data_IF_215380447274
#
_entry.id   IF_215380447274
#
_cell.length_a   1.000
_cell.length_b   1.000
_cell.length_c   1.000
_cell.angle_alpha   90.00
_cell.angle_beta   90.00
_cell.angle_gamma   90.00
#
_symmetry.space_group_name_H-M   'P 1'
#
loop_
_entity.id
_entity.type
_entity.pdbx_description
1 polymer ?
#
# COMPACT_ATOMS: atom_id res chain seq x y z
N UNK A 1 -33.36 55.18 31.58
CA UNK A 1 -34.57 55.20 32.61
C UNK A 1 -34.70 54.23 33.03
N UNK A 2 -34.01 54.02 34.46
CA UNK A 2 -34.76 53.41 35.69
C UNK A 2 -35.76 52.22 35.50
N UNK A 3 -35.24 51.00 36.50
CA UNK A 3 -35.16 51.08 37.99
C UNK A 3 -35.06 49.54 37.99
N UNK A 4 -33.85 49.11 38.47
CA UNK A 4 -33.89 48.53 39.91
C UNK A 4 -35.63 47.94 40.52
N UNK A 5 -35.06 46.85 41.22
CA UNK A 5 -35.40 46.61 42.52
C UNK A 5 -34.82 45.05 42.90
N UNK A 6 -34.37 44.85 44.07
CA UNK A 6 -33.85 43.92 44.68
C UNK A 6 -35.01 43.67 45.95
N UNK A 7 -34.95 42.77 46.75
CA UNK A 7 -35.25 42.03 47.89
C UNK A 7 -35.22 40.83 48.21
N UNK A 8 -34.28 40.09 48.41
CA UNK A 8 -33.97 39.50 49.82
C UNK A 8 -35.43 39.01 50.39
N UNK A 9 -34.72 37.48 50.87
CA UNK A 9 -35.68 36.84 52.21
C UNK A 9 -34.62 35.59 52.44
N UNK A 10 -34.18 35.77 53.87
CA UNK A 10 -33.46 34.40 54.59
C UNK A 10 -34.32 33.34 54.79
N UNK A 11 -33.81 32.21 55.28
CA UNK A 11 -33.89 31.64 56.58
C UNK A 11 -33.89 29.60 55.69
N UNK A 12 -33.52 28.82 56.53
CA UNK A 12 -33.28 28.37 57.65
C UNK A 12 -32.73 26.96 57.85
N UNK A 13 -31.35 26.59 58.55
CA UNK A 13 -30.63 25.40 58.59
C UNK A 13 -31.53 24.34 59.37
N UNK A 14 -31.45 23.41 58.65
CA UNK A 14 -31.50 22.04 59.32
C UNK A 14 -30.41 21.30 59.23
N UNK A 15 -29.44 20.88 60.30
CA UNK A 15 -28.38 20.15 60.09
C UNK A 15 -28.85 18.14 60.21
N UNK A 16 -29.03 17.12 60.45
CA UNK A 16 -28.92 16.14 60.15
C UNK A 16 -28.02 15.32 59.68
N UNK A 17 -26.86 14.52 60.85
CA UNK A 17 -26.00 13.72 60.76
C UNK A 17 -26.59 12.33 60.15
N UNK A 18 -26.22 12.07 59.27
CA UNK A 18 -26.22 10.50 58.98
C UNK A 18 -25.35 9.45 58.46
N UNK A 19 -24.73 8.84 59.11
CA UNK A 19 -23.56 7.79 59.10
C UNK A 19 -24.19 7.32 57.78
N UNK A 20 -23.56 6.65 57.27
CA UNK A 20 -23.65 5.75 55.96
C UNK A 20 -22.81 5.57 54.79
N UNK A 21 -22.16 4.75 55.04
CA UNK A 21 -21.67 3.79 54.07
C UNK A 21 -21.15 4.21 52.82
N UNK A 22 -19.52 4.46 52.60
CA UNK A 22 -18.80 5.02 51.57
C UNK A 22 -18.69 2.85 50.53
N UNK A 23 -19.78 2.76 50.03
CA UNK A 23 -19.72 1.71 48.76
C UNK A 23 -18.69 2.49 47.66
N UNK A 24 -17.16 2.68 47.78
CA UNK A 24 -16.28 3.06 46.86
C UNK A 24 -16.85 1.96 45.45
N UNK A 25 -17.36 2.84 44.66
CA UNK A 25 -18.05 2.52 43.36
C UNK A 25 -16.53 2.87 42.48
N UNK A 26 -16.04 1.44 42.21
CA UNK A 26 -14.56 1.61 41.28
C UNK A 26 -15.45 1.90 40.12
N UNK A 27 -15.71 2.77 39.62
CA UNK A 27 -16.16 3.29 38.22
C UNK A 27 -14.85 3.04 37.53
N UNK A 28 -14.34 1.56 37.03
CA UNK A 28 -13.33 1.51 35.66
C UNK A 28 -14.07 2.96 34.62
N UNK A 29 -13.26 3.50 34.79
CA UNK A 29 -12.98 4.31 33.76
C UNK A 29 -12.11 4.24 31.90
N UNK A 30 -13.20 3.20 31.71
CA UNK A 30 -12.85 2.96 30.26
C UNK A 30 -12.44 3.72 29.64
N UNK A 31 -11.24 4.27 29.32
CA UNK A 31 -10.46 5.52 28.58
C UNK A 31 -10.93 4.95 27.40
N UNK A 32 -11.66 5.49 26.65
CA UNK A 32 -12.46 5.77 25.59
C UNK A 32 -11.01 6.06 24.80
N UNK A 33 -10.28 4.93 24.07
CA UNK A 33 -9.21 5.82 23.22
C UNK A 33 -9.44 6.80 22.08
N UNK A 34 -8.90 7.99 22.60
CA UNK A 34 -8.98 8.58 21.07
C UNK A 34 -8.68 8.04 19.77
N UNK A 35 -9.60 8.36 18.75
CA UNK A 35 -10.06 7.69 17.51
C UNK A 35 -8.73 8.10 16.55
N UNK A 36 -8.15 7.46 16.14
CA UNK A 36 -6.71 7.23 15.32
C UNK A 36 -7.22 6.78 13.87
N UNK A 37 -6.41 8.14 12.97
CA UNK A 37 -6.47 7.63 11.54
C UNK A 37 -5.12 7.13 11.47
N UNK A 38 -4.86 5.98 10.54
CA UNK A 38 -3.47 5.25 10.38
C UNK A 38 -3.21 5.69 8.93
N UNK A 39 -2.48 6.45 8.24
CA UNK A 39 -2.25 6.84 7.04
C UNK A 39 -1.12 5.90 6.84
N UNK A 40 -1.61 4.45 5.94
CA UNK A 40 -0.38 4.29 5.04
C UNK A 40 -0.23 4.37 3.41
N UNK A 41 0.73 4.66 3.36
CA UNK A 41 1.14 5.11 1.65
C UNK A 41 1.51 3.37 0.90
N UNK A 42 0.79 2.71 0.36
CA UNK A 42 1.53 1.16 -0.15
C UNK A 42 1.03 0.87 -1.92
N UNK A 43 1.89 0.47 -2.29
CA UNK A 43 2.49 -0.08 -3.52
C UNK A 43 0.53 -0.33 -4.37
N UNK A 44 0.64 -0.27 -5.75
CA UNK A 44 -1.09 -0.24 -5.85
C UNK A 44 -1.01 -1.93 -6.27
N UNK A 45 -0.13 -2.28 -6.45
CA UNK A 45 0.02 -4.30 -6.20
C UNK A 45 -0.37 -4.69 -5.09
N UNK A 46 -0.54 -4.11 -3.70
CA UNK A 46 -1.13 -4.44 -2.96
C UNK A 46 -2.29 -3.70 -2.28
N UNK A 47 -2.80 -3.56 -3.30
CA UNK A 47 -4.57 -2.75 -2.92
C UNK A 47 -5.23 -3.65 -2.12
N UNK A 48 -5.47 -4.78 -3.33
CA UNK A 48 -6.45 -5.94 -2.74
C UNK A 48 -6.49 -6.44 -1.53
N UNK A 49 -4.74 -7.19 -1.21
CA UNK A 49 -4.73 -8.00 -0.25
C UNK A 49 -4.87 -7.11 1.14
N UNK A 50 -3.95 -5.67 0.86
CA UNK A 50 -4.09 -4.54 2.09
C UNK A 50 -5.76 -3.93 3.02
N UNK A 51 -6.22 -3.73 1.77
CA UNK A 51 -7.45 -3.83 2.05
C UNK A 51 -8.62 -5.08 2.68
N UNK A 52 -8.46 -6.11 2.40
CA UNK A 52 -8.77 -7.15 3.38
C UNK A 52 -7.84 -6.89 4.96
N UNK A 53 -6.88 -6.75 5.28
CA UNK A 53 -6.13 -6.65 5.98
C UNK A 53 -6.18 -5.24 7.04
N UNK A 54 -6.74 -4.35 6.49
CA UNK A 54 -6.95 -3.41 7.12
C UNK A 54 -8.77 -3.63 7.41
N UNK A 55 -9.43 -3.83 7.01
CA UNK A 55 -10.32 -4.44 7.36
C UNK A 55 -10.97 -5.40 8.86
N UNK A 56 -10.08 -6.11 8.29
CA UNK A 56 -9.89 -6.91 10.43
C UNK A 56 -8.95 -6.59 10.99
N UNK A 57 -7.91 -5.52 10.84
CA UNK A 57 -7.25 -4.63 11.46
C UNK A 57 -8.38 -4.10 12.66
N UNK A 58 -9.34 -2.78 11.35
CA UNK A 58 -10.05 -2.19 11.94
C UNK A 58 -11.20 -2.79 12.69
N UNK A 59 -11.82 -3.64 12.44
CA UNK A 59 -12.34 -4.91 13.28
C UNK A 59 -11.86 -5.09 14.89
N UNK A 60 -10.49 -5.83 14.57
CA UNK A 60 -10.15 -5.60 16.32
C UNK A 60 -9.66 -4.63 17.06
N UNK A 61 -9.71 -3.13 15.89
CA UNK A 61 -9.13 -2.34 17.22
C UNK A 61 -10.21 -0.61 16.41
N UNK A 62 -11.14 -0.71 17.29
CA UNK A 62 -12.59 -0.05 17.14
C UNK A 62 -12.26 1.45 17.17
N UNK A 63 -11.52 1.91 17.73
CA UNK A 63 -10.78 3.11 17.50
C UNK A 63 -9.88 3.81 16.19
N UNK A 64 -9.23 2.88 15.97
CA UNK A 64 -8.44 3.12 14.69
C UNK A 64 -8.90 3.23 13.40
N UNK A 65 -8.61 4.08 12.36
CA UNK A 65 -9.36 4.37 10.86
C UNK A 65 -7.77 4.24 9.61
N UNK A 66 -7.90 2.96 9.31
CA UNK A 66 -6.88 2.74 8.33
C UNK A 66 -7.17 3.15 7.07
N UNK A 67 -6.70 4.44 6.74
CA UNK A 67 -6.07 5.48 5.48
C UNK A 67 -5.42 4.71 4.04
N UNK A 68 -5.83 3.98 3.64
CA UNK A 68 -4.89 3.55 2.36
C UNK A 68 -4.79 5.00 1.37
N UNK A 69 -3.36 5.13 1.12
CA UNK A 69 -3.42 5.87 -0.21
C UNK A 69 -2.21 4.73 -1.20
N UNK A 70 -3.08 3.99 -2.20
CA UNK A 70 -2.04 3.35 -3.50
C UNK A 70 -1.86 4.46 -4.46
N UNK A 71 -0.45 3.90 -4.46
CA UNK A 71 -0.02 4.43 -5.80
C UNK A 71 1.21 4.00 -6.75
N UNK A 72 2.25 4.23 -7.41
CA UNK A 72 3.76 3.80 -7.31
C UNK A 72 4.35 4.36 -6.35
N UNK A 73 4.79 3.18 -5.89
CA UNK A 73 6.15 3.60 -4.94
C UNK A 73 6.80 4.97 -5.33
N UNK A 74 7.49 5.17 -6.11
CA UNK A 74 8.35 6.60 -6.42
C UNK A 74 7.47 7.34 -6.44
N UNK A 75 5.96 7.34 -6.66
CA UNK A 75 5.22 8.43 -6.35
C UNK A 75 4.90 8.80 -4.57
N UNK A 76 4.90 7.71 -4.63
CA UNK A 76 4.28 7.73 -2.76
C UNK A 76 5.88 7.91 -2.10
N UNK A 77 6.98 7.43 -2.38
CA UNK A 77 8.11 8.44 -2.16
C UNK A 77 8.44 9.56 -2.26
N UNK A 78 8.23 10.21 -3.19
CA UNK A 78 8.31 11.87 -3.64
C UNK A 78 7.19 12.62 -2.92
N UNK A 79 6.06 12.24 -2.32
CA UNK A 79 4.60 12.78 -1.68
C UNK A 79 5.37 13.11 -0.03
N UNK A 80 5.97 11.50 0.47
CA UNK A 80 6.75 11.50 1.63
C UNK A 80 7.79 12.39 1.91
N UNK A 81 8.74 12.57 0.91
CA UNK A 81 9.74 13.38 0.43
C UNK A 81 9.40 15.04 1.21
N UNK A 82 8.46 15.33 0.41
CA UNK A 82 7.57 16.10 0.37
C UNK A 82 6.85 16.76 1.53
N UNK A 83 7.18 15.76 2.48
CA UNK A 83 5.95 16.27 3.86
C UNK A 83 4.98 15.87 3.73
N UNK A 84 4.44 14.56 3.04
CA UNK A 84 3.64 14.22 2.62
C UNK A 84 2.42 13.65 4.24
N UNK A 85 1.30 13.13 4.42
CA UNK A 85 0.61 12.47 5.79
C UNK A 85 0.96 11.61 5.57
N UNK A 86 1.56 10.71 6.25
CA UNK A 86 1.63 9.11 6.18
C UNK A 86 2.76 8.41 7.44
N UNK A 87 2.18 7.54 7.78
CA UNK A 87 2.41 6.80 8.94
C UNK A 87 3.34 5.65 8.63
N UNK A 88 3.01 4.84 7.76
CA UNK A 88 3.51 3.84 7.08
C UNK A 88 3.99 3.64 5.72
N UNK A 89 4.75 3.10 5.22
CA UNK A 89 5.37 3.10 3.45
C UNK A 89 5.31 1.58 3.47
N UNK A 90 4.66 1.07 2.36
CA UNK A 90 4.92 -0.36 1.58
C UNK A 90 5.23 -0.27 0.31
N UNK A 91 6.53 -0.68 -0.09
CA UNK A 91 7.27 -0.47 -1.75
C UNK A 91 7.17 -1.38 -1.93
N UNK A 92 6.86 -1.72 -3.40
CA UNK A 92 7.12 -2.72 -4.79
C UNK A 92 8.70 -2.74 -4.63
N UNK A 93 9.55 -2.05 -4.71
CA UNK A 93 11.38 -2.55 -4.60
C UNK A 93 12.05 -1.50 -3.31
N UNK A 94 13.26 -2.36 -3.57
CA UNK A 94 14.09 -1.59 -2.26
C UNK A 94 14.39 -0.53 -2.75
N UNK A 95 14.46 0.43 -3.73
CA UNK A 95 15.21 1.32 -4.29
C UNK A 95 14.34 2.59 -3.18
N UNK A 96 13.19 2.48 -3.62
CA UNK A 96 12.15 3.89 -3.14
C UNK A 96 12.45 3.89 -1.81
N UNK A 97 12.53 2.54 -0.93
CA UNK A 97 12.77 2.45 0.54
C UNK A 97 14.26 2.88 0.70
N UNK A 98 15.24 2.50 -0.12
CA UNK A 98 16.19 2.93 0.64
C UNK A 98 16.66 4.82 -0.01
N UNK A 99 15.49 4.83 -0.18
CA UNK A 99 15.99 6.72 -0.53
C UNK A 99 15.43 7.02 0.37
N UNK A 100 14.22 6.97 1.11
CA UNK A 100 13.57 7.28 2.22
C UNK A 100 14.62 7.00 3.43
N UNK A 101 15.10 5.81 3.79
CA UNK A 101 16.05 5.47 4.37
C UNK A 101 17.23 6.22 4.56
N UNK A 102 17.78 6.67 3.72
CA UNK A 102 19.18 7.43 2.77
C UNK A 102 18.49 8.71 3.76
N UNK A 103 17.40 9.40 3.25
CA UNK A 103 16.93 10.48 3.58
C UNK A 103 16.75 10.71 5.09
N UNK A 104 16.80 9.90 5.95
CA UNK A 104 16.49 9.48 7.60
C UNK A 104 15.30 9.75 8.19
N UNK A 105 13.68 9.38 7.05
CA UNK A 105 12.56 9.69 6.92
C UNK A 105 11.98 8.21 7.45
N UNK A 106 12.61 7.25 7.71
CA UNK A 106 12.48 5.74 8.33
C UNK A 106 12.28 6.29 9.82
N UNK A 107 11.70 5.27 10.74
CA UNK A 107 11.56 5.13 12.12
C UNK A 107 12.91 4.08 12.34
N UNK A 108 13.61 4.02 13.10
CA UNK A 108 14.71 3.46 13.39
C UNK A 108 14.05 1.86 13.97
N UNK A 109 14.86 0.94 13.30
CA UNK A 109 14.48 -0.77 13.39
C UNK A 109 13.00 -0.89 12.77
N UNK A 110 12.60 -0.49 11.99
CA UNK A 110 11.07 -0.92 11.64
C UNK A 110 11.36 -1.11 10.06
N UNK A 111 11.97 -1.04 9.34
CA UNK A 111 12.26 -1.23 8.20
C UNK A 111 11.77 -2.96 8.05
N UNK A 112 11.45 -3.83 7.34
CA UNK A 112 11.48 -5.33 7.24
C UNK A 112 11.15 -5.27 5.94
N UNK A 113 11.71 -6.51 5.52
CA UNK A 113 11.57 -7.19 4.07
C UNK A 113 10.39 -7.79 4.00
N UNK A 114 9.20 -7.80 3.85
CA UNK A 114 8.08 -8.43 3.46
C UNK A 114 7.02 -9.76 2.60
N UNK A 115 7.48 -9.72 1.37
CA UNK A 115 7.33 -10.30 0.53
C UNK A 115 8.02 -10.06 -0.87
N UNK A 116 8.04 -11.01 -1.46
CA UNK A 116 8.63 -11.04 -3.10
C UNK A 116 7.05 -11.65 -3.91
N UNK A 117 7.69 -10.74 -5.30
CA UNK A 117 7.07 -10.95 -6.20
C UNK A 117 7.89 -11.85 -8.14
N UNK A 118 6.92 -12.00 -8.58
CA UNK A 118 7.87 -11.70 -10.21
C UNK A 118 6.71 -10.92 -11.57
N UNK A 119 8.04 -10.39 -12.53
CA UNK A 119 7.28 -9.64 -13.44
C UNK A 119 6.84 -10.84 -14.76
N UNK A 120 5.69 -10.46 -14.73
CA UNK A 120 4.85 -11.35 -16.41
C UNK A 120 4.33 -10.81 -17.74
N UNK A 121 4.62 -11.04 -18.52
CA UNK A 121 4.54 -10.79 -20.03
C UNK A 121 2.82 -11.24 -19.78
N UNK A 122 2.04 -10.24 -20.12
CA UNK A 122 0.87 -10.75 -19.95
C UNK A 122 -0.05 -9.81 -21.46
N UNK A 123 -1.30 -10.29 -22.22
CA UNK A 123 -1.54 -9.90 -23.47
C UNK A 123 -3.39 -9.76 -22.91
N UNK A 124 -4.30 -9.31 -23.53
CA UNK A 124 -5.83 -9.52 -23.39
C UNK A 124 -5.88 -10.71 -23.55
N UNK A 125 -7.07 -11.68 -22.53
CA UNK A 125 -7.52 -13.27 -22.64
C UNK A 125 -8.28 -13.27 -24.07
N UNK A 126 -8.91 -12.14 -24.65
CA UNK A 126 -9.74 -11.96 -25.49
C UNK A 126 -9.45 -11.34 -26.54
N UNK A 127 -9.16 -12.03 -27.81
CA UNK A 127 -8.19 -10.95 -28.72
C UNK A 127 -6.98 -10.41 -28.67
N UNK A 128 -6.46 -11.24 -27.83
CA UNK A 128 -5.04 -10.77 -27.99
C UNK A 128 -4.22 -11.83 -28.79
N UNK A 129 -3.12 -10.84 -28.90
CA UNK A 129 -2.16 -11.58 -29.91
C UNK A 129 -1.35 -12.56 -29.78
N UNK A 130 -1.28 -13.41 -30.48
CA UNK A 130 -0.77 -14.85 -29.98
C UNK A 130 0.92 -14.92 -30.33
N UNK A 131 1.33 -14.63 -28.83
CA UNK A 131 2.76 -14.35 -28.32
C UNK A 131 2.73 -15.87 -27.49
N UNK A 132 4.19 -15.96 -26.99
CA UNK A 132 4.43 -16.79 -26.00
C UNK A 132 5.96 -16.37 -25.37
N UNK A 133 6.35 -15.75 -25.60
CA UNK A 133 8.06 -15.12 -25.07
C UNK A 133 8.10 -13.80 -24.87
N UNK A 134 9.25 -13.35 -24.42
CA UNK A 134 9.34 -11.60 -24.50
C UNK A 134 9.81 -11.50 -25.80
N UNK A 135 10.81 -11.83 -26.65
CA UNK A 135 11.43 -12.25 -27.66
C UNK A 135 10.23 -11.74 -28.76
N UNK A 136 9.32 -12.32 -28.66
CA UNK A 136 7.62 -11.69 -29.72
C UNK A 136 7.10 -10.54 -29.50
N UNK A 137 7.68 -9.67 -28.43
CA UNK A 137 7.47 -8.31 -28.08
C UNK A 137 7.89 -7.24 -29.23
N UNK A 138 9.05 -7.97 -29.88
CA UNK A 138 9.05 -7.26 -31.00
C UNK A 138 8.41 -7.30 -32.24
N UNK A 139 7.70 -8.13 -32.54
CA UNK A 139 6.70 -8.48 -33.49
C UNK A 139 6.10 -6.86 -33.88
N UNK A 140 5.86 -6.99 -35.15
CA UNK A 140 5.48 -5.96 -35.81
C UNK A 140 3.90 -5.33 -35.73
N UNK A 141 3.24 -7.01 -35.29
CA UNK A 141 1.86 -6.94 -35.40
C UNK A 141 1.88 -6.41 -33.72
N UNK A 142 2.74 -6.29 -33.09
CA UNK A 142 2.37 -5.60 -31.61
C UNK A 142 2.30 -3.72 -32.38
N UNK A 143 1.36 -2.82 -31.65
CA UNK A 143 1.49 -1.56 -31.94
C UNK A 143 1.90 -1.07 -30.27
N UNK A 144 1.21 -1.76 -29.40
CA UNK A 144 1.15 -0.99 -27.66
C UNK A 144 1.69 -1.98 -26.95
N UNK A 145 2.62 -1.44 -25.81
CA UNK A 145 3.24 -2.41 -25.37
C UNK A 145 3.31 -2.10 -23.44
N UNK A 146 2.35 -1.96 -22.84
CA UNK A 146 2.29 -1.03 -21.26
C UNK A 146 3.20 -1.72 -20.55
N UNK A 147 4.00 -0.71 -20.23
CA UNK A 147 4.89 -1.02 -19.26
C UNK A 147 4.82 0.52 -17.99
N UNK A 148 5.51 0.07 -16.84
CA UNK A 148 5.30 0.96 -15.90
C UNK A 148 6.20 2.52 -16.47
N UNK A 149 6.04 3.65 -16.68
CA UNK A 149 6.67 4.65 -16.39
C UNK A 149 8.29 4.53 -15.17
N UNK A 150 9.59 4.18 -16.00
CA UNK A 150 10.69 3.99 -15.09
C UNK A 150 11.29 4.12 -14.47
N UNK A 151 11.24 5.55 -14.10
CA UNK A 151 11.74 6.63 -13.27
C UNK A 151 10.80 6.25 -11.42
N UNK A 152 9.36 5.96 -11.50
CA UNK A 152 8.73 6.02 -10.64
C UNK A 152 7.91 5.14 -10.33
N UNK A 153 7.76 3.96 -11.43
CA UNK A 153 7.25 3.04 -11.33
C UNK A 153 7.84 1.75 -11.12
N UNK A 154 7.94 1.23 -10.09
CA UNK A 154 8.81 -0.31 -9.80
C UNK A 154 8.73 -1.45 -10.76
N UNK A 155 7.47 -1.27 -11.26
CA UNK A 155 7.72 -2.81 -12.25
C UNK A 155 8.08 -2.14 -13.46
N UNK A 156 8.34 -0.71 -14.18
CA UNK A 156 8.85 -0.44 -15.08
C UNK A 156 10.49 -0.39 -14.95
N UNK A 157 11.09 -0.34 -13.85
CA UNK A 157 12.28 -0.10 -13.39
C UNK A 157 12.60 -1.82 -13.96
N UNK A 158 12.12 -2.93 -13.29
CA UNK A 158 12.10 -3.98 -13.26
C UNK A 158 12.15 -4.33 -14.68
N UNK A 159 10.99 -4.00 -15.97
CA UNK A 159 10.97 -3.82 -17.05
C UNK A 159 11.78 -3.81 -18.09
N UNK A 160 12.23 -2.72 -17.48
CA UNK A 160 13.95 -1.78 -18.37
C UNK A 160 14.96 -2.41 -18.64
N UNK A 161 15.12 -3.37 -16.79
CA UNK A 161 15.91 -4.29 -16.82
C UNK A 161 16.04 -5.72 -17.59
N UNK A 162 14.86 -6.10 -18.04
CA UNK A 162 14.56 -7.38 -18.18
C UNK A 162 14.93 -7.05 -19.88
N UNK A 163 14.03 -5.83 -20.65
CA UNK A 163 14.28 -5.51 -21.82
C UNK A 163 15.49 -5.26 -22.11
N UNK A 164 16.41 -4.72 -21.19
CA UNK A 164 17.96 -4.66 -21.59
C UNK A 164 18.42 -5.74 -21.58
N UNK A 165 18.25 -6.64 -20.96
CA UNK A 165 18.96 -7.91 -20.60
C UNK A 165 18.56 -8.80 -21.41
N UNK A 166 17.52 -8.46 -22.61
CA UNK A 166 16.95 -9.50 -23.31
C UNK A 166 17.79 -9.03 -24.88
N UNK A 167 18.13 -7.97 -24.74
CA UNK A 167 18.65 -7.18 -25.64
C UNK A 167 17.75 -6.10 -26.64
N UNK A 168 16.27 -6.16 -26.53
CA UNK A 168 15.09 -5.62 -27.36
C UNK A 168 14.43 -4.03 -26.52
N UNK A 169 15.07 -3.38 -25.69
CA UNK A 169 14.37 -1.97 -24.80
C UNK A 169 14.32 -1.26 -25.95
N UNK A 170 15.07 -0.94 -27.08
CA UNK A 170 14.97 0.23 -27.82
C UNK A 170 14.04 0.03 -28.74
N UNK A 171 13.31 -1.53 -29.73
CA UNK A 171 12.06 -1.86 -30.13
C UNK A 171 11.21 -1.48 -29.73
N UNK A 172 11.27 -2.32 -28.42
CA UNK A 172 9.81 -1.81 -26.98
C UNK A 172 9.99 -0.70 -26.74
N UNK A 173 10.48 0.47 -26.80
CA UNK A 173 10.54 1.81 -26.35
C UNK A 173 9.84 2.62 -27.36
N UNK A 174 9.94 2.34 -29.08
CA UNK A 174 9.29 2.76 -30.09
C UNK A 174 7.61 2.62 -29.78
N UNK A 175 7.22 1.36 -29.43
CA UNK A 175 5.41 1.27 -29.55
C UNK A 175 5.48 1.13 -27.56
N UNK A 176 6.34 1.62 -26.63
CA UNK A 176 6.08 1.70 -24.88
C UNK A 176 4.48 2.94 -24.75
N UNK A 177 4.24 2.21 -24.11
CA UNK A 177 2.90 3.28 -23.16
C UNK A 177 3.17 2.87 -22.13
N UNK A 178 3.09 4.36 -20.86
CA UNK A 178 3.82 4.09 -19.64
C UNK A 178 2.73 4.84 -18.94
N UNK A 179 2.30 3.94 -18.00
CA UNK A 179 1.30 4.19 -16.99
C UNK A 179 1.82 4.08 -15.85
N UNK A 180 1.14 4.73 -15.22
CA UNK A 180 1.76 5.54 -13.72
C UNK A 180 1.92 4.80 -12.70
N UNK A 181 1.12 3.56 -12.47
CA UNK A 181 1.51 2.70 -11.92
C UNK A 181 1.12 0.68 -12.29
N UNK A 182 1.44 0.39 -12.08
CA UNK A 182 1.28 -1.03 -12.55
C UNK A 182 -0.46 -1.85 -12.76
N UNK A 183 -1.52 -1.23 -12.11
CA UNK A 183 -2.88 -1.26 -12.23
C UNK A 183 -3.40 -0.41 -13.20
N UNK A 184 -2.61 0.52 -13.83
CA UNK A 184 -3.02 1.08 -15.08
C UNK A 184 -2.76 0.45 -16.30
N UNK A 185 -1.47 -0.29 -16.00
CA UNK A 185 -0.45 -1.15 -17.51
C UNK A 185 -1.81 -1.77 -17.31
N UNK A 186 -1.69 -3.32 -16.32
CA UNK A 186 -3.02 -3.81 -16.66
C UNK A 186 -4.31 -3.65 -16.86
N UNK A 187 -4.73 -2.72 -16.57
CA UNK A 187 -5.98 -2.49 -17.25
C UNK A 187 -5.49 -1.83 -18.52
N UNK A 188 -5.22 -1.38 -18.81
CA UNK A 188 -4.77 -1.56 -20.46
C UNK A 188 -4.47 -2.61 -21.21
N UNK A 189 -3.53 -3.58 -20.97
CA UNK A 189 -4.18 -4.92 -21.27
C UNK A 189 -5.31 -5.21 -21.55
N UNK A 190 -5.66 -5.19 -20.17
CA UNK A 190 -7.34 -6.07 -19.94
C UNK A 190 -8.44 -5.27 -20.92
N UNK A 191 -8.28 -4.23 -20.97
CA UNK A 191 -9.10 -3.63 -21.74
C UNK A 191 -8.87 -3.94 -23.84
N UNK A 192 -8.05 -4.60 -24.21
CA UNK A 192 -7.19 -4.45 -25.32
C UNK A 192 -6.83 -3.16 -25.65
N UNK A 193 -6.63 -2.06 -25.04
CA UNK A 193 -6.16 -0.25 -25.29
C UNK A 193 -4.52 -1.06 -25.74
N UNK A 194 -4.15 -2.02 -25.16
CA UNK A 194 -2.21 -2.08 -25.60
C UNK A 194 -2.45 -3.58 -25.69
N UNK A 195 -1.74 -3.81 -26.82
CA UNK A 195 -1.69 -5.48 -27.16
C UNK A 195 -0.83 -6.69 -26.02
N UNK A 196 0.07 -6.00 -25.49
CA UNK A 196 0.73 -6.75 -24.24
C UNK A 196 1.32 -5.89 -23.22
N UNK A 197 1.60 -6.82 -22.20
CA UNK A 197 2.25 -5.48 -21.23
C UNK A 197 2.95 -6.54 -19.84
N UNK A 198 3.76 -5.43 -19.08
CA UNK A 198 4.84 -6.10 -18.30
C UNK A 198 3.87 -5.85 -16.97
N UNK A 199 3.49 -7.05 -16.07
CA UNK A 199 2.93 -6.70 -14.97
C UNK A 199 3.43 -7.90 -13.84
N UNK A 200 3.08 -7.37 -12.35
CA UNK A 200 3.63 -8.88 -11.27
C UNK A 200 2.40 -9.34 -11.60
N UNK A 201 2.84 -10.89 -11.14
CA UNK A 201 2.14 -11.90 -11.22
C UNK A 201 1.25 -12.03 -10.53
N UNK A 202 1.35 -11.11 -9.59
CA UNK A 202 0.01 -11.15 -8.25
C UNK A 202 -0.93 -10.41 -8.91
N UNK A 203 -0.87 -9.15 -9.61
CA UNK A 203 -1.78 -7.95 -10.83
C UNK A 203 -2.11 -9.05 -11.96
N UNK A 204 -1.55 -9.79 -12.25
CA UNK A 204 -2.22 -10.75 -13.55
C UNK A 204 -3.65 -11.49 -12.92
N UNK A 205 -2.53 -12.54 -11.89
CA UNK A 205 -3.82 -13.34 -10.97
C UNK A 205 -5.14 -13.05 -10.66
N UNK A 206 -5.54 -11.61 -10.14
CA UNK A 206 -6.40 -11.23 -9.76
C UNK A 206 -7.68 -10.43 -11.36
N UNK A 207 -7.04 -10.69 -12.18
CA UNK A 207 -7.67 -10.19 -13.54
C UNK A 207 -8.59 -10.98 -14.65
N UNK A 208 -9.53 -11.44 -14.42
CA UNK A 208 -9.91 -12.53 -15.73
C UNK A 208 -9.91 -12.22 -16.99
N UNK A 209 -9.44 -11.06 -17.40
CA UNK A 209 -9.56 -10.37 -18.59
C UNK A 209 -7.99 -10.29 -19.69
N UNK A 210 -7.10 -10.79 -18.60
CA UNK A 210 -5.28 -10.99 -19.22
C UNK A 210 -5.02 -12.40 -18.73
N UNK A 211 -4.16 -12.70 -19.99
CA UNK A 211 -3.61 -13.76 -19.96
C UNK A 211 -2.26 -13.56 -19.81
N UNK A 212 -1.33 -14.89 -18.71
CA UNK A 212 -0.05 -14.36 -18.48
C UNK A 212 0.73 -15.41 -19.82
N UNK A 213 1.89 -15.03 -20.46
CA UNK A 213 2.01 -15.62 -21.57
C UNK A 213 3.30 -16.12 -21.05
N UNK A 214 4.47 -15.31 -20.20
CA UNK A 214 5.75 -15.74 -20.13
C UNK A 214 5.69 -15.14 -18.64
N UNK A 215 6.58 -15.82 -17.85
CA UNK A 215 7.46 -15.01 -16.72
C UNK A 215 8.77 -14.54 -17.40
N UNK A 216 9.51 -13.13 -16.47
CA UNK A 216 10.63 -13.12 -16.86
C UNK A 216 11.55 -13.76 -16.49
N UNK A 217 12.66 -14.01 -18.12
CA UNK A 217 13.38 -14.99 -17.73
C UNK A 217 14.36 -14.92 -16.37
N UNK A 218 15.02 -16.00 -15.93
CA UNK A 218 15.72 -15.83 -14.38
C UNK A 218 17.24 -15.00 -14.88
N UNK A 219 17.67 -14.28 -13.86
CA UNK A 219 18.48 -13.51 -14.13
C UNK A 219 18.69 -11.93 -15.04
N UNK A 220 17.04 -11.76 -15.41
CA UNK A 220 17.36 -10.77 -16.20
C UNK A 220 16.88 -9.46 -15.32
N UNK A 221 16.54 -9.42 -14.31
CA UNK A 221 16.32 -8.16 -13.28
C UNK A 221 16.76 -8.52 -11.75
N UNK A 222 16.73 -8.02 -10.89
CA UNK A 222 17.05 -7.60 -9.40
C UNK A 222 15.86 -8.34 -8.87
N UNK A 223 16.08 -9.43 -7.71
CA UNK A 223 14.94 -10.09 -6.93
C UNK A 223 13.72 -8.51 -6.21
N UNK A 224 12.32 -8.92 -6.57
CA UNK A 224 11.52 -7.99 -6.61
C UNK A 224 11.06 -8.22 -5.27
N UNK A 225 11.68 -7.55 -3.66
CA UNK A 225 11.28 -7.35 -2.93
C UNK A 225 10.33 -6.41 -2.55
N UNK A 226 9.12 -6.46 -1.59
CA UNK A 226 8.28 -5.56 -0.81
C UNK A 226 8.93 -4.98 0.46
N UNK A 227 9.50 -4.16 0.75
CA UNK A 227 9.73 -3.73 1.68
C UNK A 227 8.97 -3.02 2.63
N UNK A 228 8.48 -2.28 4.12
CA UNK A 228 7.36 -2.14 4.90
C UNK A 228 8.89 -1.43 5.60
N UNK A 229 8.18 -0.15 6.00
CA UNK A 229 8.52 0.77 7.03
C UNK A 229 7.77 1.74 7.67
N UNK A 230 8.38 1.95 8.61
CA UNK A 230 7.17 3.20 9.64
C UNK A 230 7.94 4.84 9.68
N UNK A 231 7.07 5.43 9.26
CA UNK A 231 7.76 6.88 8.92
C UNK A 231 8.65 7.24 9.89
N UNK A 232 9.64 8.27 10.18
CA UNK A 232 9.93 8.36 11.39
C UNK A 232 9.59 10.25 11.80
N UNK A 233 8.23 10.92 11.43
CA UNK A 233 7.35 11.49 11.64
C UNK A 233 6.44 11.04 12.33
N UNK A 234 5.60 9.87 12.10
CA UNK A 234 4.80 9.24 12.65
C UNK A 234 4.02 9.94 14.06
N UNK A 235 2.91 10.16 13.70
CA UNK A 235 2.20 10.77 15.08
C UNK A 235 1.62 9.36 15.49
N UNK A 236 1.74 8.69 15.06
CA UNK A 236 0.97 7.44 15.62
C UNK A 236 1.85 6.10 15.54
N UNK A 237 2.87 6.38 16.15
CA UNK A 237 4.30 5.39 15.86
C UNK A 237 3.35 4.07 16.98
N UNK A 238 3.06 4.14 17.83
CA UNK A 238 2.66 2.87 18.36
C UNK A 238 1.61 1.93 17.39
N UNK A 239 0.42 3.03 17.11
CA UNK A 239 -0.52 2.16 16.49
C UNK A 239 0.22 1.63 14.80
N UNK A 240 1.07 2.43 14.78
CA UNK A 240 2.00 1.91 13.51
C UNK A 240 2.68 0.71 13.40
N UNK A 241 3.33 0.57 14.90
CA UNK A 241 4.14 -0.77 15.20
C UNK A 241 3.20 -2.00 15.06
N UNK A 242 1.89 -1.85 15.75
CA UNK A 242 1.15 -2.77 16.17
C UNK A 242 0.22 -3.12 14.56
N UNK A 243 -0.03 -1.91 13.80
CA UNK A 243 -0.16 -2.79 12.20
C UNK A 243 1.07 -3.07 11.73
N UNK A 244 2.22 -2.73 11.45
CA UNK A 244 2.80 -3.68 10.92
C UNK A 244 3.23 -4.94 11.19
N UNK A 245 3.34 -5.36 13.23
CA UNK A 245 3.05 -6.40 13.44
C UNK A 245 1.73 -7.38 13.20
N UNK A 246 0.77 -6.76 12.80
CA UNK A 246 -0.66 -7.47 12.39
C UNK A 246 -0.24 -7.74 10.87
N UNK A 247 -0.09 -7.12 9.85
CA UNK A 247 0.41 -7.02 8.37
C UNK A 247 1.60 -8.49 8.15
N UNK A 248 1.99 -8.55 9.09
CA UNK A 248 3.32 -9.31 9.40
C UNK A 248 2.94 -10.87 10.05
N UNK A 249 1.46 -10.77 10.80
CA UNK A 249 1.38 -12.36 11.30
C UNK A 249 0.76 -13.50 10.57
N UNK A 250 1.27 -14.67 10.90
CA UNK A 250 0.94 -15.48 10.38
C UNK A 250 -0.15 -15.83 9.39
N UNK A 251 -1.43 -15.74 9.82
CA UNK A 251 -2.41 -15.22 9.42
C UNK A 251 -2.74 -14.19 8.19
N UNK A 252 -1.64 -13.69 8.25
CA UNK A 252 -1.59 -12.49 7.00
C UNK A 252 -0.67 -12.89 6.05
N UNK A 253 0.63 -13.41 6.38
CA UNK A 253 1.22 -13.75 6.05
C UNK A 253 0.44 -15.41 4.73
N UNK A 254 -0.35 -16.19 5.22
CA UNK A 254 -0.90 -17.01 4.39
C UNK A 254 -2.13 -16.70 3.50
N UNK A 255 -2.44 -14.88 3.64
CA UNK A 255 -3.15 -14.49 2.87
C UNK A 255 -2.38 -13.59 1.87
N UNK A 256 -1.62 -13.07 2.23
CA UNK A 256 -0.48 -12.72 1.22
C UNK A 256 -0.19 -13.71 0.17
N UNK A 257 0.11 -15.12 0.48
CA UNK A 257 0.53 -16.65 -0.70
C UNK A 257 -0.85 -16.62 -1.26
N UNK A 258 -1.98 -16.53 -0.53
CA UNK A 258 -2.92 -16.38 -1.88
C UNK A 258 -3.33 -15.65 -2.70
N UNK A 259 -3.02 -14.54 -2.46
CA UNK A 259 -2.99 -13.66 -3.69
C UNK A 259 -1.59 -13.97 -4.67
N UNK A 260 -0.60 -14.87 -4.69
CA UNK A 260 0.29 -15.09 -5.02
C UNK A 260 1.91 -14.33 -5.16
N UNK A 261 1.49 -13.99 -3.55
CA UNK A 261 3.21 -13.29 -3.22
C UNK A 261 4.15 -14.28 -2.42
N UNK A 262 5.19 -14.60 -2.54
CA UNK A 262 6.19 -15.32 -2.25
C UNK A 262 6.83 -14.24 -0.55
N UNK A 263 5.75 -15.37 0.49
CA UNK A 263 6.41 -14.30 1.96
C UNK A 263 7.78 -14.90 2.38
N UNK A 264 8.36 -13.73 3.15
CA UNK A 264 9.83 -13.79 3.84
C UNK A 264 10.29 -13.76 5.08
#
# INVERSE_FOLDING_TARGET
MKKLFALLAAGLLAVMSGCGGQTASNESKSSAQEPVELHVSAAASLTDVMNEIGKDYEAEHPNVKVVFNYGSSGALQQAIENGGDADLFFSAAQKQMNALEKAGLLADGTRKDLLQNEVVLIVPKEGGKDISSFDQLTSDTLTHVALGEPKGVPVGQYSEEILTKLGILDAIKAKAVYGSDVRQVLAWVASGESDAGLVYATDAAISSDVRVVAKAPAGTHKDIIYPAAILKDSKHLDTAKDFLAFVSNDKNKERFAKYGFEVK
#
